data_IF_388680373170
#
_entry.id   IF_388680373170
#
_cell.length_a   1.000
_cell.length_b   1.000
_cell.length_c   1.000
_cell.angle_alpha   90.00
_cell.angle_beta   90.00
_cell.angle_gamma   90.00
#
_symmetry.space_group_name_H-M   'P 1'
#
loop_
_entity.id
_entity.type
_entity.pdbx_description
1 polymer ?
#
# COMPACT_ATOMS: atom_id res chain seq x y z
N UNK A 1 -6.83 -49.51 25.65
CA UNK A 1 -5.65 -48.21 25.26
C UNK A 1 -6.23 -46.67 26.60
N UNK A 2 -4.97 -45.90 27.47
CA UNK A 2 -5.64 -45.28 28.10
C UNK A 2 -6.13 -44.22 27.82
N UNK A 3 -6.67 -43.59 28.46
CA UNK A 3 -7.78 -41.76 27.90
C UNK A 3 -6.54 -40.96 27.90
N UNK A 4 -5.67 -41.33 28.93
CA UNK A 4 -4.37 -39.90 28.78
C UNK A 4 -3.82 -40.10 27.49
N UNK A 5 -3.71 -41.03 26.67
CA UNK A 5 -3.50 -41.03 25.18
C UNK A 5 -4.22 -40.41 24.07
N UNK A 6 -5.33 -40.44 24.27
CA UNK A 6 -6.14 -39.50 23.67
C UNK A 6 -6.37 -37.73 23.73
N UNK A 7 -5.81 -37.57 25.50
CA UNK A 7 -5.91 -36.36 25.91
C UNK A 7 -4.52 -35.33 25.41
N UNK A 8 -3.35 -36.18 25.78
CA UNK A 8 -2.07 -36.00 24.84
C UNK A 8 -2.42 -35.68 23.43
N UNK A 9 -2.86 -36.74 22.60
CA UNK A 9 -2.64 -36.61 20.93
C UNK A 9 -3.96 -35.39 20.82
N UNK A 10 -4.94 -35.04 21.67
CA UNK A 10 -5.45 -34.05 20.89
C UNK A 10 -5.03 -32.55 21.45
N UNK A 11 -4.41 -32.28 22.73
CA UNK A 11 -3.27 -31.23 23.14
C UNK A 11 -2.62 -30.91 21.86
N UNK A 12 -2.26 -31.70 21.55
CA UNK A 12 -0.46 -32.11 20.63
C UNK A 12 -1.23 -31.54 19.42
N UNK A 13 -2.18 -32.14 18.65
CA UNK A 13 -2.87 -31.14 17.34
C UNK A 13 -3.59 -29.99 17.45
N UNK A 14 -3.73 -29.28 18.25
CA UNK A 14 -4.42 -28.02 19.35
C UNK A 14 -3.63 -26.85 18.43
N UNK A 15 -2.02 -27.44 19.60
CA UNK A 15 -0.72 -26.65 19.33
C UNK A 15 -0.66 -26.74 17.80
N UNK A 16 -0.27 -27.88 17.53
CA UNK A 16 0.73 -27.95 15.79
C UNK A 16 -0.57 -27.24 14.81
N UNK A 17 -1.83 -27.08 15.10
CA UNK A 17 -2.99 -26.40 14.27
C UNK A 17 -2.59 -24.83 14.44
N UNK A 18 -2.55 -24.61 16.14
CA UNK A 18 -2.47 -22.98 16.08
C UNK A 18 -1.54 -22.32 15.62
N UNK A 19 0.15 -23.22 15.98
CA UNK A 19 1.32 -22.84 15.26
C UNK A 19 1.27 -22.48 13.62
N UNK A 20 0.42 -23.41 12.93
CA UNK A 20 0.26 -23.82 11.47
C UNK A 20 -0.07 -22.49 11.31
N UNK A 21 -1.26 -21.69 12.11
CA UNK A 21 -2.33 -20.89 11.51
C UNK A 21 -1.17 -19.47 11.74
N UNK A 22 -0.76 -19.64 12.59
CA UNK A 22 0.48 -18.36 13.11
C UNK A 22 1.34 -18.17 11.83
N UNK A 23 1.82 -19.23 11.58
CA UNK A 23 2.83 -19.50 9.80
C UNK A 23 2.09 -18.54 9.01
N UNK A 24 1.03 -19.13 9.04
CA UNK A 24 0.41 -18.69 7.97
C UNK A 24 0.06 -17.36 7.55
N UNK A 25 -0.92 -16.62 8.83
CA UNK A 25 -0.64 -14.85 9.25
C UNK A 25 0.41 -14.02 8.84
N UNK A 26 1.78 -14.72 9.41
CA UNK A 26 2.79 -13.77 9.61
C UNK A 26 3.47 -14.43 8.04
N UNK A 27 3.48 -15.31 7.27
CA UNK A 27 3.81 -15.29 5.63
C UNK A 27 3.03 -14.31 4.93
N UNK A 28 1.90 -14.20 5.29
CA UNK A 28 0.38 -13.24 4.63
C UNK A 28 0.57 -11.68 4.47
N UNK A 29 1.36 -11.53 5.73
CA UNK A 29 1.70 -10.12 6.02
C UNK A 29 3.20 -9.97 5.77
N UNK A 30 3.99 -10.71 5.41
CA UNK A 30 5.52 -10.56 4.68
C UNK A 30 5.27 -10.80 3.20
N UNK A 31 4.47 -11.72 2.86
CA UNK A 31 4.07 -11.50 1.34
C UNK A 31 3.14 -10.04 0.94
N UNK A 32 2.43 -9.53 1.59
CA UNK A 32 1.77 -7.90 1.32
C UNK A 32 2.92 -7.09 1.67
N UNK A 33 4.21 -6.95 2.33
CA UNK A 33 4.97 -5.94 2.89
C UNK A 33 5.63 -5.87 1.69
N UNK A 34 5.76 -7.07 0.97
CA UNK A 34 6.73 -7.34 -0.21
C UNK A 34 6.35 -6.56 -1.71
N UNK A 35 4.91 -7.20 -1.69
CA UNK A 35 4.18 -6.43 -2.77
C UNK A 35 4.77 -4.87 -2.69
N UNK A 36 4.17 -3.96 -1.96
CA UNK A 36 4.42 -2.73 -1.56
C UNK A 36 5.82 -2.38 -1.84
N UNK A 37 6.99 -2.90 -0.96
CA UNK A 37 7.98 -2.80 -1.93
C UNK A 37 8.29 -2.53 -3.33
N UNK A 38 7.74 -3.54 -4.25
CA UNK A 38 7.84 -3.34 -5.45
C UNK A 38 7.29 -2.69 -5.93
N UNK A 39 6.35 -2.53 -5.66
CA UNK A 39 5.90 -0.25 -6.19
C UNK A 39 6.63 0.48 -5.63
N UNK A 40 6.84 0.50 -4.30
CA UNK A 40 7.74 1.99 -4.04
C UNK A 40 8.93 1.91 -4.67
N UNK A 41 9.93 0.69 -4.87
CA UNK A 41 11.33 0.38 -5.59
C UNK A 41 10.89 1.01 -7.25
N UNK A 42 9.60 0.37 -7.95
CA UNK A 42 9.24 0.74 -9.10
C UNK A 42 8.83 2.02 -9.21
N UNK A 43 7.90 2.56 -8.62
CA UNK A 43 7.81 4.08 -8.77
C UNK A 43 9.04 5.16 -8.67
N UNK A 44 9.58 4.65 -7.51
CA UNK A 44 10.80 5.56 -7.37
C UNK A 44 12.15 5.89 -8.18
N UNK A 45 11.97 4.45 -9.00
CA UNK A 45 13.20 4.27 -10.00
C UNK A 45 12.43 4.79 -11.28
N UNK A 46 11.38 4.15 -11.65
CA UNK A 46 10.52 5.06 -13.32
C UNK A 46 10.39 6.92 -13.31
N UNK A 47 9.95 6.89 -11.95
CA UNK A 47 9.57 8.87 -11.79
C UNK A 47 10.80 9.46 -11.11
N UNK A 48 11.88 9.31 -11.17
CA UNK A 48 12.71 9.58 -10.22
C UNK A 48 12.33 10.31 -9.00
N UNK A 49 11.46 9.55 -8.30
CA UNK A 49 10.66 10.10 -6.77
C UNK A 49 12.05 9.52 -5.43
N UNK A 50 11.71 11.06 -4.67
CA UNK A 50 12.18 10.47 -3.51
C UNK A 50 11.66 10.31 -2.40
N UNK A 51 11.88 9.87 -1.25
CA UNK A 51 10.62 9.49 -0.23
C UNK A 51 9.24 8.95 -0.68
N UNK A 52 9.24 7.80 -1.20
CA UNK A 52 7.90 7.69 -1.88
C UNK A 52 7.68 6.27 -0.46
N UNK A 53 6.59 6.54 0.05
CA UNK A 53 5.75 5.70 0.91
C UNK A 53 4.11 5.08 -0.01
N UNK A 54 4.01 3.97 0.02
CA UNK A 54 2.62 3.45 -0.26
C UNK A 54 2.04 2.80 0.69
N UNK A 55 1.00 3.00 1.14
CA UNK A 55 0.53 2.36 2.21
C UNK A 55 -0.99 2.00 1.93
N UNK A 56 -1.42 0.75 2.83
CA UNK A 56 -3.43 0.64 2.23
C UNK A 56 -3.61 0.19 3.45
N UNK A 57 -5.01 1.17 3.93
CA UNK A 57 -5.75 1.67 5.03
C UNK A 57 -6.74 1.01 4.36
N UNK A 58 -7.64 0.08 5.89
CA UNK A 58 -9.35 0.28 5.54
C UNK A 58 -9.94 1.88 5.85
N UNK A 59 -10.58 1.92 4.56
CA UNK A 59 -11.25 3.22 4.40
C UNK A 59 -12.55 3.45 4.91
N UNK A 60 -13.30 1.70 5.54
CA UNK A 60 -14.29 2.07 6.50
C UNK A 60 -15.13 0.46 6.28
N UNK A 61 -15.65 0.08 7.52
CA UNK A 61 -16.14 -0.91 8.26
C UNK A 61 -17.84 -0.72 8.10
N UNK A 62 -18.63 -0.73 6.83
CA UNK A 62 -19.83 -0.70 6.72
C UNK A 62 -20.23 -1.84 5.93
N UNK A 63 -20.52 -2.85 7.16
CA UNK A 63 -21.01 -4.26 6.84
C UNK A 63 -21.85 -5.04 5.83
N UNK A 64 -20.97 -4.66 4.89
CA UNK A 64 -21.11 -5.66 3.67
C UNK A 64 -20.08 -5.78 2.74
N UNK A 65 -18.99 -4.65 2.56
CA UNK A 65 -17.69 -5.04 2.12
C UNK A 65 -16.48 -4.40 2.73
N UNK A 66 -15.89 -5.28 3.35
CA UNK A 66 -14.31 -4.20 3.59
C UNK A 66 -13.14 -3.33 2.70
N UNK A 67 -13.59 -1.71 2.40
CA UNK A 67 -13.01 -1.42 1.15
C UNK A 67 -11.80 -0.75 1.80
N UNK A 68 -10.31 -1.23 0.65
CA UNK A 68 -9.35 -0.66 1.10
C UNK A 68 -9.11 0.71 0.43
N UNK A 69 -8.24 1.47 1.41
CA UNK A 69 -7.56 2.51 0.63
C UNK A 69 -6.26 2.66 0.15
N UNK A 70 -5.82 2.91 -0.81
CA UNK A 70 -4.14 2.58 -1.23
C UNK A 70 -3.60 4.47 -1.02
N UNK A 71 -3.04 4.61 -0.31
CA UNK A 71 -2.29 6.68 -0.15
C UNK A 71 -0.74 5.73 -0.40
N UNK A 72 -0.48 6.84 -1.69
CA UNK A 72 1.20 6.95 -1.85
C UNK A 72 1.47 8.76 -0.99
N UNK A 73 2.39 8.44 -0.73
CA UNK A 73 3.01 10.31 -0.85
C UNK A 73 4.60 9.87 -1.04
N UNK A 74 5.10 10.83 -2.19
CA UNK A 74 6.41 11.47 -2.59
C UNK A 74 6.58 12.09 -2.60
N UNK A 75 7.65 12.46 -2.58
CA UNK A 75 8.45 14.04 -3.11
C UNK A 75 9.03 14.20 -4.48
N UNK A 76 9.43 14.67 -4.48
CA UNK A 76 9.77 15.63 -6.11
C UNK A 76 10.77 16.80 -6.24
N UNK A 77 12.03 16.99 -6.45
CA UNK A 77 12.93 18.02 -6.66
C UNK A 77 12.64 18.82 -7.81
N UNK A 78 11.77 18.39 -8.53
CA UNK A 78 11.46 18.60 -9.65
C UNK A 78 10.62 20.10 -9.30
N UNK A 79 11.17 21.16 -10.06
CA UNK A 79 10.38 22.38 -9.39
C UNK A 79 8.88 22.34 -11.01
N UNK A 80 7.67 22.55 -10.30
CA UNK A 80 6.83 22.18 -11.55
C UNK A 80 5.92 23.53 -11.85
N UNK A 81 6.78 24.55 -11.63
CA UNK A 81 6.27 26.03 -11.83
C UNK A 81 4.76 26.41 -10.94
N UNK A 82 4.79 25.53 -10.39
CA UNK A 82 3.47 25.03 -9.67
C UNK A 82 1.92 25.12 -10.70
N UNK A 83 2.46 23.88 -11.69
CA UNK A 83 1.21 24.08 -12.69
C UNK A 83 0.76 23.04 -12.22
N UNK A 84 -0.33 23.38 -11.86
CA UNK A 84 -1.59 22.13 -11.01
C UNK A 84 -1.78 21.20 -11.70
N UNK A 85 -2.11 21.69 -12.88
CA UNK A 85 -3.02 20.54 -14.16
C UNK A 85 -2.02 19.26 -14.51
N UNK A 86 -0.45 19.61 -14.18
CA UNK A 86 0.65 18.55 -14.86
C UNK A 86 0.51 17.78 -13.69
N UNK A 87 0.91 18.33 -12.55
CA UNK A 87 0.65 18.15 -11.31
C UNK A 87 0.11 16.97 -10.75
N UNK A 88 -1.25 17.57 -11.00
CA UNK A 88 -2.72 16.44 -10.94
C UNK A 88 -2.40 15.22 -12.30
N UNK A 89 -2.25 15.36 -13.29
CA UNK A 89 -1.74 14.53 -14.64
C UNK A 89 -1.13 13.32 -14.10
N UNK A 90 0.22 13.78 -13.92
CA UNK A 90 1.94 13.26 -12.98
C UNK A 90 1.28 12.26 -11.54
N UNK A 91 0.55 13.08 -10.97
CA UNK A 91 -0.07 11.95 -9.51
C UNK A 91 -0.94 11.08 -10.19
N UNK A 92 -1.71 11.54 -11.21
CA UNK A 92 -3.41 10.41 -11.45
C UNK A 92 -2.00 8.91 -12.17
N UNK A 93 -1.22 9.24 -13.31
CA UNK A 93 -0.13 8.23 -13.64
C UNK A 93 0.40 7.66 -12.99
N UNK A 94 0.91 7.73 -11.54
CA UNK A 94 1.38 7.47 -11.02
C UNK A 94 0.88 6.66 -9.96
N UNK A 95 -0.49 6.67 -10.02
CA UNK A 95 -1.59 6.30 -8.98
C UNK A 95 -2.13 4.62 -9.65
N UNK A 96 -2.14 4.83 -11.12
CA UNK A 96 -2.25 3.80 -11.49
C UNK A 96 -1.26 3.16 -12.00
N UNK A 97 -0.48 3.53 -11.84
CA UNK A 97 0.62 2.64 -12.34
C UNK A 97 1.02 1.97 -10.96
N UNK A 98 0.93 2.58 -9.77
CA UNK A 98 1.12 1.78 -8.32
C UNK A 98 -0.23 0.70 -8.39
N UNK A 99 -1.27 0.99 -8.97
CA UNK A 99 -2.07 -0.66 -8.91
C UNK A 99 -2.13 -1.56 -9.68
N UNK A 100 -1.66 -1.10 -10.65
CA UNK A 100 -0.79 -1.53 -11.76
C UNK A 100 0.73 -2.80 -11.45
N UNK A 101 1.19 -1.90 -10.72
CA UNK A 101 2.46 -2.96 -10.30
C UNK A 101 2.23 -3.76 -9.00
N UNK A 102 0.80 -3.58 -8.45
CA UNK A 102 0.61 -3.82 -7.14
C UNK A 102 -0.16 -5.41 -6.89
N UNK A 103 0.88 -6.63 -6.92
CA UNK A 103 0.47 -8.14 -7.58
C UNK A 103 0.15 -8.69 -6.08
N UNK A 104 -0.84 -7.99 -5.01
CA UNK A 104 -1.89 -8.93 -4.10
C UNK A 104 -2.98 -9.35 -4.15
N UNK A 105 -3.51 -10.14 -3.82
CA UNK A 105 -4.77 -10.84 -3.45
C UNK A 105 -5.78 -9.70 -3.19
N UNK A 106 -5.52 -8.93 -2.53
CA UNK A 106 -6.42 -7.81 -1.97
C UNK A 106 -6.39 -6.47 -3.06
N UNK A 107 -5.96 -6.83 -4.13
CA UNK A 107 -5.51 -5.76 -5.30
C UNK A 107 -7.23 -5.16 -5.66
N UNK A 108 -7.92 -6.07 -6.02
CA UNK A 108 -9.22 -5.52 -6.02
C UNK A 108 -10.28 -5.20 -4.99
N UNK A 109 -9.97 -5.49 -3.97
CA UNK A 109 -10.24 -4.31 -2.94
C UNK A 109 -10.17 -3.56 -2.67
N UNK A 110 -9.05 -2.99 -3.60
CA UNK A 110 -9.07 -1.09 -3.64
C UNK A 110 -9.92 0.12 -3.92
N UNK A 111 -10.89 0.72 -3.17
CA UNK A 111 -11.63 0.87 -4.21
C UNK A 111 -11.13 2.57 -4.41
N UNK A 112 -9.99 2.88 -3.69
CA UNK A 112 -9.54 4.94 -3.84
C UNK A 112 -8.28 4.40 -4.14
N UNK A 113 -7.58 5.38 -4.31
CA UNK A 113 -6.34 5.96 -4.53
C UNK A 113 -5.77 7.09 -4.17
N UNK A 114 -5.65 7.30 -2.91
CA UNK A 114 -5.23 9.03 -2.18
C UNK A 114 -3.77 9.04 -2.22
N UNK A 115 -3.30 10.22 -3.25
CA UNK A 115 -1.94 10.61 -3.83
C UNK A 115 -1.43 11.93 -3.51
N UNK A 116 -0.35 12.11 -2.60
CA UNK A 116 0.02 12.73 -2.22
C UNK A 116 1.58 14.00 -2.40
N UNK A 117 1.62 14.85 -2.92
CA UNK A 117 3.18 15.02 -3.78
C UNK A 117 3.60 15.93 -2.56
N UNK A 118 4.27 16.26 -2.30
CA UNK A 118 5.55 16.85 -1.51
C UNK A 118 6.17 17.40 -2.97
N UNK A 119 6.99 18.44 -2.67
CA UNK A 119 8.08 19.25 -3.20
C UNK A 119 8.99 19.93 -2.97
N UNK A 120 10.06 20.06 -2.93
CA UNK A 120 11.37 20.35 -2.20
C UNK A 120 11.61 21.46 -2.99
N UNK A 121 11.63 22.40 -3.07
CA UNK A 121 12.39 24.27 -3.66
C UNK A 121 13.72 24.36 -2.63
N UNK A 122 14.41 25.04 -3.47
CA UNK A 122 15.76 25.29 -2.50
C UNK A 122 17.04 24.39 -2.61
N UNK A 123 17.76 24.75 -2.19
CA UNK A 123 19.37 24.13 -2.01
C UNK A 123 20.05 24.51 -0.37
N UNK A 124 20.91 23.60 -0.09
CA UNK A 124 21.43 23.61 1.12
C UNK A 124 20.45 23.84 2.58
N UNK A 125 20.65 24.83 3.17
CA UNK A 125 19.91 25.33 4.40
C UNK A 125 18.74 25.79 3.87
N UNK A 126 18.57 26.52 2.89
CA UNK A 126 17.37 26.67 2.49
C UNK A 126 15.97 26.19 1.74
N UNK A 127 15.78 24.75 2.19
CA UNK A 127 15.03 23.90 1.46
C UNK A 127 13.63 24.36 2.26
N UNK A 128 12.36 24.50 1.60
CA UNK A 128 11.23 24.45 1.77
C UNK A 128 10.90 23.42 1.14
N UNK A 129 9.95 22.40 2.17
CA UNK A 129 9.05 21.55 1.74
C UNK A 129 7.60 21.92 1.41
N UNK A 130 6.79 22.13 -0.11
CA UNK A 130 5.24 22.39 -0.12
C UNK A 130 4.61 20.97 -0.23
N UNK A 131 3.72 20.93 0.10
CA UNK A 131 2.71 19.87 -0.08
C UNK A 131 1.37 20.30 -0.71
N UNK A 132 1.45 19.75 -2.00
CA UNK A 132 0.56 19.76 -2.71
C UNK A 132 -0.96 19.52 -2.25
N UNK A 133 -2.05 19.62 -2.20
CA UNK A 133 -3.38 19.25 -2.19
C UNK A 133 -3.68 17.54 -2.91
N UNK A 134 -4.27 17.19 -1.74
CA UNK A 134 -4.04 15.02 -2.30
C UNK A 134 -5.37 14.72 -3.23
N UNK A 135 -4.41 14.19 -3.98
CA UNK A 135 -5.60 13.77 -5.54
C UNK A 135 -6.05 11.89 -5.21
N UNK A 136 -7.47 11.87 -5.07
CA UNK A 136 -8.60 11.19 -4.72
C UNK A 136 -8.46 10.01 -5.78
N UNK A 137 -8.40 8.80 -6.60
CA UNK A 137 -8.68 8.58 -7.65
C UNK A 137 -9.14 6.93 -7.71
N UNK A 138 -10.45 6.85 -8.68
CA UNK A 138 -10.72 5.48 -8.45
C UNK A 138 -10.04 4.35 -9.13
N UNK A 139 -10.28 3.12 -8.07
CA UNK A 139 -9.56 2.18 -8.74
C UNK A 139 -10.05 2.05 -9.83
N UNK A 140 -9.09 1.67 -11.27
CA UNK A 140 -10.02 1.39 -12.52
C UNK A 140 -9.55 0.16 -12.61
N UNK A 141 -9.30 -0.64 -11.86
CA UNK A 141 -9.67 -2.30 -12.26
C UNK A 141 -10.78 -2.75 -11.44
N UNK A 142 -11.50 -2.17 -10.51
CA UNK A 142 -12.47 -2.50 -9.41
C UNK A 142 -13.45 -2.43 -10.68
N UNK A 143 -13.78 -4.01 -11.04
CA UNK A 143 -15.24 -4.40 -11.32
C UNK A 143 -16.02 -3.62 -10.81
N UNK A 144 -17.31 -3.36 -11.56
CA UNK A 144 -18.68 -2.71 -10.81
C UNK A 144 -19.59 -4.00 -10.58
#
# INVERSE_FOLDING_TARGET
MPKSFWVMLVIGFMGFVAMMVMMQVTVEKMASNSGLVQVISSLSKEYELDNVSVTIENAGDTSASSYLAMKIEYTTSRDSGFNISKQQEEMRNIGIRAIALYNNKDKENIATITITRKEVNGSGCFRETYTSAPLTIDNPNKKQ
#
